data_IF_080738407635
#
_entry.id   IF_080738407635
#
_cell.length_a   1.000
_cell.length_b   1.000
_cell.length_c   1.000
_cell.angle_alpha   90.00
_cell.angle_beta   90.00
_cell.angle_gamma   90.00
#
_symmetry.space_group_name_H-M   'P 1'
#
loop_
_entity.id
_entity.type
_entity.pdbx_description
1 polymer ?
#
# COMPACT_ATOMS: atom_id res chain seq x y z
N UNK A 1 12.24 -9.73 46.00
CA UNK A 1 12.80 -10.56 44.97
C UNK A 1 12.55 -9.42 43.89
N UNK A 2 12.65 -8.42 43.31
CA UNK A 2 12.11 -8.12 41.57
C UNK A 2 13.00 -8.80 40.80
N UNK A 3 11.50 -9.90 40.05
CA UNK A 3 12.22 -10.13 38.66
C UNK A 3 12.31 -9.38 37.56
N UNK A 4 13.33 -9.62 37.45
CA UNK A 4 14.24 -8.75 35.98
C UNK A 4 13.92 -9.67 34.97
N UNK A 5 12.75 -8.35 34.19
CA UNK A 5 12.60 -8.80 32.84
C UNK A 5 13.69 -8.41 31.81
N UNK A 6 14.49 -9.92 30.82
CA UNK A 6 15.33 -9.63 30.25
C UNK A 6 14.82 -8.68 29.26
N UNK A 7 15.83 -8.21 28.41
CA UNK A 7 15.51 -7.12 27.36
C UNK A 7 14.16 -7.61 26.31
N UNK A 8 12.76 -7.16 25.93
CA UNK A 8 12.37 -7.75 24.80
C UNK A 8 13.17 -7.19 23.69
N UNK A 9 13.30 -8.08 22.91
CA UNK A 9 14.05 -8.10 21.59
C UNK A 9 13.10 -6.82 20.80
N UNK A 10 13.30 -5.74 20.33
CA UNK A 10 12.41 -4.74 19.50
C UNK A 10 12.03 -5.54 18.36
N UNK A 11 10.40 -5.36 18.44
CA UNK A 11 9.87 -5.67 17.22
C UNK A 11 9.94 -4.69 15.92
N UNK A 12 11.23 -4.06 16.23
CA UNK A 12 11.58 -3.19 14.77
C UNK A 12 13.05 -4.08 14.55
N UNK A 13 14.02 -5.09 15.53
CA UNK A 13 14.74 -5.42 14.90
C UNK A 13 14.48 -6.18 13.97
N UNK A 14 15.51 -5.75 12.82
CA UNK A 14 15.87 -6.40 11.44
C UNK A 14 15.82 -5.29 10.38
N UNK A 15 14.97 -4.62 10.94
CA UNK A 15 14.24 -3.42 9.65
C UNK A 15 15.58 -2.78 9.17
N UNK A 16 15.39 -2.52 7.72
CA UNK A 16 16.78 -1.86 6.85
C UNK A 16 16.39 -0.67 6.71
N UNK A 17 15.25 -0.13 6.90
CA UNK A 17 14.69 0.82 6.07
C UNK A 17 14.43 1.98 7.54
N UNK A 18 13.82 1.49 8.64
CA UNK A 18 13.87 2.59 9.51
C UNK A 18 14.46 3.44 10.29
N UNK A 19 14.26 4.38 10.31
CA UNK A 19 15.57 5.07 10.43
C UNK A 19 16.49 5.28 9.86
N UNK A 20 16.86 4.98 9.12
CA UNK A 20 18.35 5.08 8.13
C UNK A 20 17.71 6.51 6.72
N UNK A 21 18.76 6.91 6.52
CA UNK A 21 18.70 7.44 4.97
C UNK A 21 18.38 6.35 3.92
N UNK A 22 17.72 6.29 3.18
CA UNK A 22 17.43 5.47 1.79
C UNK A 22 17.19 5.91 0.83
N UNK A 23 17.70 5.52 -0.32
CA UNK A 23 17.23 5.72 -1.79
C UNK A 23 16.15 5.44 -2.57
N UNK A 24 15.86 6.02 -3.06
CA UNK A 24 14.59 5.75 -3.97
C UNK A 24 15.09 4.39 -4.93
N UNK A 25 14.10 3.03 -4.91
CA UNK A 25 14.46 2.07 -5.02
C UNK A 25 14.32 2.46 -7.12
N UNK A 26 15.04 1.44 -7.56
CA UNK A 26 15.07 2.03 -8.81
C UNK A 26 13.66 1.55 -9.94
N UNK A 27 13.24 0.79 -9.12
CA UNK A 27 11.91 -0.34 -10.07
C UNK A 27 11.24 -0.70 -8.55
N UNK A 28 10.36 -1.32 -8.74
CA UNK A 28 8.89 -1.83 -8.05
C UNK A 28 9.66 -3.14 -7.88
N UNK A 29 10.28 -3.99 -8.11
CA UNK A 29 11.23 -5.23 -7.79
C UNK A 29 12.41 -5.01 -7.28
N UNK A 30 12.98 -4.05 -7.52
CA UNK A 30 14.17 -4.07 -6.61
C UNK A 30 12.99 -3.33 -5.06
N UNK A 31 12.50 -2.88 -4.60
CA UNK A 31 12.52 -1.85 -4.03
C UNK A 31 11.67 -3.21 -2.74
N UNK A 32 12.47 -2.73 -1.17
CA UNK A 32 12.89 -3.49 -0.44
C UNK A 32 10.90 -3.18 0.14
N UNK A 33 10.47 -3.94 0.43
CA UNK A 33 8.62 -3.70 1.34
C UNK A 33 9.01 -4.69 2.54
N UNK A 34 9.08 -3.93 3.58
CA UNK A 34 9.26 -4.99 5.31
C UNK A 34 7.91 -4.74 5.67
N UNK A 35 7.81 -5.52 6.88
CA UNK A 35 6.64 -5.73 7.87
C UNK A 35 7.22 -6.07 9.07
N UNK A 36 6.63 -5.54 10.21
CA UNK A 36 6.01 -5.60 11.41
C UNK A 36 4.77 -6.84 12.51
N UNK A 37 5.79 -7.17 13.13
CA UNK A 37 4.62 -7.80 14.34
C UNK A 37 3.68 -6.72 14.60
N UNK A 38 2.11 -7.27 14.52
CA UNK A 38 1.02 -7.00 14.93
C UNK A 38 0.49 -6.87 16.14
N UNK A 39 0.76 -5.37 16.91
CA UNK A 39 1.01 -5.83 18.64
C UNK A 39 -0.76 -5.91 18.91
N UNK A 40 -1.63 -6.31 17.87
CA UNK A 40 -2.83 -6.30 18.25
C UNK A 40 -3.74 -7.81 17.34
N UNK A 41 -3.44 -8.80 17.40
CA UNK A 41 -3.22 -9.70 16.54
C UNK A 41 -4.71 -10.35 16.39
N UNK A 42 -5.42 -10.25 17.65
CA UNK A 42 -6.64 -10.59 18.56
C UNK A 42 -7.68 -9.77 17.50
N UNK A 43 -7.39 -8.55 17.61
CA UNK A 43 -8.26 -7.62 17.41
C UNK A 43 -8.91 -7.70 15.68
N UNK A 44 -9.85 -7.22 14.93
CA UNK A 44 -10.64 -6.90 14.15
C UNK A 44 -10.30 -5.75 14.12
N UNK A 45 -9.37 -4.93 13.01
CA UNK A 45 -9.52 -3.82 12.82
C UNK A 45 -8.62 -3.38 11.23
N UNK A 46 -9.41 -2.34 10.56
CA UNK A 46 -8.53 -1.64 9.14
C UNK A 46 -7.48 -0.68 9.63
N UNK A 47 -6.68 -1.44 8.87
CA UNK A 47 -5.78 0.17 8.73
C UNK A 47 -5.97 0.57 7.05
N UNK A 48 -5.62 1.82 7.25
CA UNK A 48 -5.89 2.39 6.11
C UNK A 48 -4.78 3.18 5.55
N UNK A 49 -3.98 2.97 4.04
CA UNK A 49 -2.72 3.84 3.49
C UNK A 49 -3.91 4.89 2.36
N UNK A 50 -3.55 6.01 2.09
CA UNK A 50 -3.65 6.92 1.19
C UNK A 50 -2.56 7.32 0.69
N UNK A 51 -2.45 7.67 -0.75
CA UNK A 51 -1.20 8.21 -1.83
C UNK A 51 -2.46 8.82 -2.48
N UNK A 52 -2.13 9.76 -2.15
CA UNK A 52 -3.55 11.05 -3.55
C UNK A 52 -2.03 11.69 -4.72
N UNK A 53 -0.99 11.36 -4.30
CA UNK A 53 0.23 12.07 -4.99
C UNK A 53 1.07 10.74 -6.46
N UNK A 54 0.08 9.53 -6.25
CA UNK A 54 0.84 8.37 -6.87
C UNK A 54 1.31 8.93 -8.22
N UNK A 55 2.68 8.26 -8.60
CA UNK A 55 2.66 8.10 -10.16
C UNK A 55 3.30 7.22 -10.79
N UNK A 56 3.10 6.54 -11.94
CA UNK A 56 4.05 5.84 -12.96
C UNK A 56 3.75 6.83 -14.28
N UNK A 57 4.65 5.50 -15.23
CA UNK A 57 4.98 6.05 -16.29
C UNK A 57 3.57 5.05 -17.71
N UNK A 58 3.48 5.87 -18.53
CA UNK A 58 2.27 5.03 -19.83
C UNK A 58 3.88 4.04 -20.32
N UNK A 59 3.85 2.70 -20.41
CA UNK A 59 4.59 1.91 -20.70
C UNK A 59 4.54 2.06 -22.32
N UNK A 60 3.92 2.60 -23.30
CA UNK A 60 3.96 2.88 -24.42
C UNK A 60 4.32 4.32 -24.61
N UNK A 61 3.87 5.49 -24.40
CA UNK A 61 4.00 6.54 -24.55
C UNK A 61 5.42 7.19 -23.76
N UNK A 62 5.59 6.82 -22.01
CA UNK A 62 6.68 7.40 -21.54
C UNK A 62 5.70 8.70 -20.68
N UNK A 63 4.52 8.37 -20.72
CA UNK A 63 3.68 9.82 -20.48
C UNK A 63 3.48 9.93 -18.81
N UNK A 64 3.45 10.79 -17.81
CA UNK A 64 3.22 10.34 -16.94
C UNK A 64 1.96 10.29 -16.43
N UNK A 65 2.00 9.30 -15.74
CA UNK A 65 0.26 9.02 -15.22
C UNK A 65 0.19 9.10 -13.54
N UNK A 66 -0.73 9.56 -13.15
CA UNK A 66 -1.07 10.04 -11.78
C UNK A 66 -2.41 9.33 -10.91
N UNK A 67 -2.51 8.89 -10.11
CA UNK A 67 -3.61 7.84 -8.93
C UNK A 67 -3.55 8.44 -7.97
N UNK A 68 -4.74 8.80 -6.59
CA UNK A 68 -5.35 9.01 -6.00
C UNK A 68 -5.59 7.40 -5.30
N UNK A 69 -4.54 6.35 -4.93
CA UNK A 69 -4.72 5.01 -4.32
C UNK A 69 -5.06 5.04 -2.47
N UNK A 70 -6.10 3.82 -2.23
CA UNK A 70 -6.34 4.03 -1.17
C UNK A 70 -6.22 2.55 -0.98
N UNK A 71 -5.47 2.26 0.18
CA UNK A 71 -5.37 0.62 0.00
C UNK A 71 -5.85 0.41 1.65
N UNK A 72 -6.81 -0.63 1.68
CA UNK A 72 -7.67 -0.96 3.30
C UNK A 72 -6.82 -2.33 3.48
N UNK A 73 -6.52 -2.88 4.61
CA UNK A 73 -6.67 -3.77 4.95
C UNK A 73 -6.78 -4.01 5.90
N UNK A 74 -7.58 -5.45 6.70
CA UNK A 74 -7.38 -6.10 7.97
C UNK A 74 -6.21 -6.88 8.29
N UNK A 75 -5.12 -6.68 9.55
CA UNK A 75 -4.13 -7.28 9.08
C UNK A 75 -4.57 -8.82 10.47
N UNK A 76 -3.63 -9.38 10.06
CA UNK A 76 -3.56 -10.49 10.58
C UNK A 76 -2.22 -10.67 11.97
N UNK A 77 -1.17 -11.21 11.56
CA UNK A 77 0.16 -10.79 12.09
C UNK A 77 1.06 -10.04 12.44
N UNK A 78 1.05 -9.12 10.85
CA UNK A 78 1.54 -8.78 10.26
C UNK A 78 1.21 -7.28 9.77
N UNK A 79 1.50 -6.12 10.06
CA UNK A 79 1.26 -4.66 9.45
C UNK A 79 2.85 -4.43 8.83
N UNK A 80 1.94 -3.76 7.46
CA UNK A 80 3.43 -3.28 6.27
C UNK A 80 3.96 -1.69 7.22
N UNK A 81 5.91 -2.01 7.27
CA UNK A 81 6.35 -1.02 7.93
C UNK A 81 6.22 0.18 7.12
N UNK A 82 5.72 1.39 7.47
CA UNK A 82 5.20 2.72 6.41
C UNK A 82 6.31 3.32 5.67
N UNK A 83 7.48 3.52 6.04
CA UNK A 83 8.41 4.05 5.44
C UNK A 83 8.98 3.14 3.89
N UNK A 84 8.92 2.02 4.11
CA UNK A 84 9.35 1.19 2.77
C UNK A 84 8.09 1.07 1.84
N UNK A 85 6.70 0.63 2.30
CA UNK A 85 5.54 0.83 1.56
C UNK A 85 5.87 2.57 0.82
N UNK A 86 5.83 3.05 1.51
CA UNK A 86 6.18 5.04 0.92
C UNK A 86 7.30 4.92 -0.42
N UNK A 87 8.78 4.23 0.09
CA UNK A 87 9.48 4.07 -0.80
C UNK A 87 9.23 3.04 -2.18
N UNK A 88 8.66 1.68 -1.68
CA UNK A 88 7.85 0.96 -2.95
C UNK A 88 6.99 1.70 -3.75
N UNK A 89 5.79 2.34 -2.83
CA UNK A 89 4.96 3.00 -4.06
C UNK A 89 5.48 4.30 -5.07
N UNK A 90 6.61 4.60 -4.40
CA UNK A 90 7.78 5.97 -5.36
C UNK A 90 8.66 5.58 -6.23
N UNK A 91 9.00 3.90 -6.07
CA UNK A 91 9.27 3.34 -7.18
C UNK A 91 8.78 3.33 -8.26
N UNK A 92 7.74 3.47 -8.42
CA UNK A 92 6.88 3.43 -9.82
C UNK A 92 7.08 4.93 -10.77
N UNK A 93 7.35 5.73 -10.02
CA UNK A 93 7.80 6.91 -10.73
C UNK A 93 7.93 6.99 -12.22
N UNK A 94 9.12 5.83 -12.52
CA UNK A 94 10.16 6.11 -13.64
C UNK A 94 9.66 4.76 -13.93
N UNK A 95 8.47 3.77 -13.70
CA UNK A 95 7.86 2.55 -14.19
C UNK A 95 6.85 2.43 -14.82
N UNK A 96 7.11 1.89 -16.42
CA UNK A 96 6.01 1.99 -17.37
C UNK A 96 5.28 0.97 -17.07
N UNK A 97 3.82 0.76 -16.69
CA UNK A 97 2.82 -0.33 -16.51
C UNK A 97 1.58 0.59 -16.63
N UNK A 98 0.49 -0.54 -17.39
CA UNK A 98 -0.92 0.39 -17.18
C UNK A 98 -1.33 -0.01 -15.81
N UNK A 99 -2.64 1.00 -16.01
CA UNK A 99 -3.32 1.25 -14.86
C UNK A 99 -3.94 0.42 -13.65
N UNK A 100 -4.43 -0.94 -14.35
CA UNK A 100 -4.49 -2.11 -13.72
C UNK A 100 -3.83 -3.01 -13.56
N UNK A 101 -2.29 -3.11 -13.92
CA UNK A 101 -1.70 -4.03 -13.58
C UNK A 101 -0.56 -3.23 -12.87
N UNK A 102 -0.36 -1.92 -12.60
CA UNK A 102 0.17 -1.14 -11.49
C UNK A 102 -0.82 -1.34 -10.34
N UNK A 103 -1.76 -1.27 -9.97
CA UNK A 103 -2.85 -1.30 -8.81
C UNK A 103 -2.99 -2.57 -8.67
N UNK A 104 -2.88 -3.99 -9.45
CA UNK A 104 -3.18 -5.01 -8.77
C UNK A 104 -1.75 -5.86 -8.07
N UNK A 105 -0.49 -5.41 -9.06
CA UNK A 105 0.67 -5.77 -8.58
C UNK A 105 0.99 -5.13 -6.97
N UNK A 106 0.46 -3.67 -7.27
CA UNK A 106 0.98 -3.60 -5.30
C UNK A 106 -0.09 -4.10 -4.50
N UNK A 107 -1.49 -4.48 -4.99
CA UNK A 107 -2.22 -5.23 -3.92
C UNK A 107 -1.82 -6.97 -3.74
N UNK A 108 -1.18 -7.21 -4.89
CA UNK A 108 -0.32 -8.45 -4.87
C UNK A 108 0.73 -8.70 -4.23
N UNK A 109 1.54 -7.70 -4.00
CA UNK A 109 2.36 -7.67 -3.48
C UNK A 109 2.60 -7.10 -2.06
N UNK A 110 1.39 -6.58 -1.57
CA UNK A 110 1.15 -7.15 0.09
C UNK A 110 0.19 -7.78 0.41
N UNK A 111 -0.55 -8.33 -0.34
CA UNK A 111 -1.17 -9.57 0.18
C UNK A 111 0.21 -10.55 0.36
N UNK A 112 1.24 -11.22 -0.43
CA UNK A 112 2.26 -12.08 -0.49
C UNK A 112 2.63 -11.81 0.78
N UNK A 113 3.02 -10.06 1.36
CA UNK A 113 4.09 -9.46 2.39
C UNK A 113 3.15 -10.12 3.72
N UNK A 114 2.53 -9.70 3.39
CA UNK A 114 1.49 -9.68 5.31
C UNK A 114 0.30 -10.73 5.52
N UNK A 115 -0.20 -11.56 4.21
CA UNK A 115 -1.38 -12.76 4.37
C UNK A 115 -2.23 -11.83 5.76
N UNK A 116 -3.16 -10.54 5.21
CA UNK A 116 -4.20 -10.12 5.82
C UNK A 116 -5.36 -10.83 5.89
N UNK A 117 -6.11 -10.42 6.50
CA UNK A 117 -7.38 -11.15 6.77
C UNK A 117 -8.38 -10.92 5.64
N UNK A 118 -8.12 -9.73 5.27
CA UNK A 118 -8.88 -8.96 3.94
C UNK A 118 -7.84 -7.52 3.73
N UNK A 119 -7.87 -7.45 2.33
CA UNK A 119 -7.58 -6.18 1.51
C UNK A 119 -8.40 -5.85 0.42
N UNK A 120 -8.34 -4.93 -0.04
CA UNK A 120 -8.83 -3.90 -0.73
C UNK A 120 -8.24 -2.70 -0.90
N UNK A 121 -7.87 -2.11 -2.78
CA UNK A 121 -7.39 -1.39 -3.09
C UNK A 121 -7.92 -1.18 -4.20
N UNK A 122 -8.06 0.82 -4.47
CA UNK A 122 -8.57 1.55 -5.37
C UNK A 122 -7.64 2.35 -5.81
N UNK A 123 -7.48 2.12 -7.03
CA UNK A 123 -6.62 3.34 -7.62
C UNK A 123 -7.99 4.44 -8.24
N UNK A 124 -7.73 5.58 -7.80
CA UNK A 124 -8.15 6.36 -9.28
C UNK A 124 -7.18 6.99 -9.48
N UNK A 125 -7.66 6.92 -10.89
CA UNK A 125 -6.53 7.43 -12.04
C UNK A 125 -6.87 8.63 -12.74
N UNK A 126 -6.28 9.71 -12.77
CA UNK A 126 -6.48 10.85 -13.38
C UNK A 126 -6.73 10.84 -15.18
N UNK A 127 -7.20 11.63 -15.93
CA UNK A 127 -7.64 11.34 -17.00
C UNK A 127 -6.68 11.14 -18.29
N UNK A 128 -6.77 10.74 -19.05
CA UNK A 128 -5.84 10.88 -20.12
C UNK A 128 -6.65 10.58 -21.39
N UNK A 129 -6.27 11.48 -22.26
CA UNK A 129 -7.22 12.14 -23.27
C UNK A 129 -9.01 12.09 -23.02
N UNK A 130 -8.78 13.00 -21.32
CA UNK A 130 -10.16 13.19 -20.77
C UNK A 130 -11.05 11.82 -20.07
N UNK A 131 -10.19 10.90 -20.54
CA UNK A 131 -10.88 9.08 -19.67
C UNK A 131 -10.23 9.24 -18.35
N UNK A 132 -10.97 9.10 -17.02
CA UNK A 132 -10.22 8.44 -15.70
C UNK A 132 -10.72 6.87 -15.95
N UNK A 133 -9.76 6.40 -15.29
CA UNK A 133 -9.86 5.23 -15.38
C UNK A 133 -9.97 4.66 -13.69
N UNK A 134 -10.86 3.90 -13.05
CA UNK A 134 -10.64 3.95 -11.62
C UNK A 134 -11.05 2.07 -11.77
N UNK A 135 -9.45 1.65 -11.01
CA UNK A 135 -9.47 0.30 -10.89
C UNK A 135 -9.56 -0.01 -9.35
N UNK A 136 -10.45 -1.29 -9.31
CA UNK A 136 -10.82 -1.73 -7.86
C UNK A 136 -10.19 -3.26 -7.67
N UNK A 137 -9.94 -3.74 -6.36
CA UNK A 137 -9.83 -5.04 -6.36
C UNK A 137 -9.88 -5.46 -4.95
N UNK A 138 -9.87 -6.94 -4.76
CA UNK A 138 -10.44 -7.23 -2.56
C UNK A 138 -9.41 -8.32 -3.25
N UNK A 139 -9.20 -8.97 -1.93
CA UNK A 139 -8.77 -10.63 -1.43
C UNK A 139 -10.33 -11.69 -1.30
N UNK A 140 -11.41 -10.85 -1.24
CA UNK A 140 -13.15 -11.32 -1.62
C UNK A 140 -13.97 -10.68 -0.50
N UNK A 141 -14.68 -11.50 -0.11
CA UNK A 141 -15.64 -10.96 0.78
C UNK A 141 -14.95 -10.15 2.43
N UNK A 142 -15.04 -9.11 3.10
CA UNK A 142 -14.56 -8.47 4.14
C UNK A 142 -15.15 -9.37 4.96
N UNK A 143 -14.54 -9.60 6.06
CA UNK A 143 -14.78 -9.79 7.81
C UNK A 143 -16.55 -9.06 8.08
N UNK A 144 -17.63 -10.34 8.43
CA UNK A 144 -18.73 -9.30 8.85
C UNK A 144 -18.85 -8.80 9.82
N UNK A 145 -17.94 -8.38 10.81
CA UNK A 145 -17.83 -7.39 11.66
C UNK A 145 -16.65 -5.86 11.46
N UNK A 146 -16.39 -6.13 10.09
CA UNK A 146 -15.43 -5.60 9.78
C UNK A 146 -15.92 -4.23 9.60
N UNK A 147 -15.60 -3.02 10.38
CA UNK A 147 -15.93 -1.40 10.09
C UNK A 147 -15.65 -1.17 8.44
N UNK A 148 -15.81 -0.69 7.97
CA UNK A 148 -15.45 -0.33 6.33
C UNK A 148 -15.38 0.86 6.17
N UNK A 149 -14.67 2.30 6.69
CA UNK A 149 -15.11 3.30 5.95
C UNK A 149 -15.29 3.54 4.29
N UNK A 150 -15.82 4.71 3.89
CA UNK A 150 -15.84 5.23 2.51
C UNK A 150 -14.17 5.75 1.91
N UNK A 151 -14.12 5.00 1.18
CA UNK A 151 -13.13 5.64 0.59
C UNK A 151 -12.54 7.23 0.67
N UNK A 152 -13.31 7.83 0.37
CA UNK A 152 -13.20 9.34 0.42
C UNK A 152 -13.00 10.04 -0.91
N UNK A 153 -12.72 9.63 -1.83
CA UNK A 153 -12.37 10.16 -2.95
C UNK A 153 -13.51 10.13 -3.40
N UNK A 154 -13.41 11.44 -4.05
CA UNK A 154 -14.61 11.89 -5.15
C UNK A 154 -14.76 11.59 -6.45
N UNK A 155 -15.54 11.16 -6.93
CA UNK A 155 -15.78 10.78 -8.29
C UNK A 155 -15.19 12.10 -9.27
N UNK A 156 -14.36 11.20 -10.35
CA UNK A 156 -14.03 12.36 -10.92
C UNK A 156 -15.51 13.11 -12.08
N UNK A 157 -15.02 14.68 -12.00
CA UNK A 157 -16.23 15.23 -12.21
C UNK A 157 -15.42 16.41 -13.47
N UNK A 158 -14.47 16.55 -13.81
CA UNK A 158 -14.23 17.40 -14.47
C UNK A 158 -13.63 18.87 -13.94
N UNK A 159 -13.37 19.57 -14.98
CA UNK A 159 -13.97 21.20 -14.35
C UNK A 159 -15.18 21.17 -14.36
N UNK A 160 -15.78 20.66 -13.25
CA UNK A 160 -17.04 21.05 -12.73
C UNK A 160 -17.23 22.90 -12.20
#
# INVERSE_FOLDING_TARGET
MASRRGPRKSRYAGLRQLGAPTAIPASPEAALLERVANPHPDKLYLARFTAPEFTSLCPITGQPDFAHLVIDYAPRKWLVESKSLKLYLTSFRNHGAFHEDCTLAIAGRLVQLLAPRWLRIGGYWYPRGGLPIDVFWQTGKPPADLWIPDPGVAPYRGRG
#
